data_IF_430268158676
#
_entry.id   IF_430268158676
#
_cell.length_a   1.000
_cell.length_b   1.000
_cell.length_c   1.000
_cell.angle_alpha   90.00
_cell.angle_beta   90.00
_cell.angle_gamma   90.00
#
_symmetry.space_group_name_H-M   'P 1'
#
loop_
_entity.id
_entity.type
_entity.pdbx_description
1 polymer ?
#
# COMPACT_ATOMS: atom_id res chain seq x y z
N UNK A 1 -10.32 -3.23 -9.58
CA UNK A 1 -9.06 -2.74 -8.45
C UNK A 1 -8.39 -1.84 -8.82
N UNK A 2 -8.35 -0.66 -7.36
CA UNK A 2 -7.83 0.49 -7.95
C UNK A 2 -6.57 0.37 -6.83
N UNK A 3 -5.66 -0.52 -7.23
CA UNK A 3 -4.12 -0.45 -7.00
C UNK A 3 -3.09 1.06 -6.82
N UNK A 4 -3.31 1.82 -7.37
CA UNK A 4 -2.56 3.16 -8.14
C UNK A 4 -1.10 2.78 -8.76
N UNK A 5 -1.76 1.87 -9.64
CA UNK A 5 -0.55 0.96 -10.69
C UNK A 5 0.87 0.21 -9.71
N UNK A 6 0.66 0.17 -8.41
CA UNK A 6 1.55 -0.28 -7.71
C UNK A 6 1.63 -2.82 -7.67
N UNK A 7 0.52 -2.41 -8.22
CA UNK A 7 0.05 -3.87 -8.04
C UNK A 7 -0.89 -4.61 -9.72
N UNK A 8 -0.88 -5.53 -10.07
CA UNK A 8 -1.81 -5.72 -11.05
C UNK A 8 -2.63 -7.34 -10.56
N UNK A 9 -2.70 -7.40 -9.31
CA UNK A 9 -2.99 -8.66 -8.13
C UNK A 9 -4.09 -7.84 -7.59
N UNK A 10 -5.14 -8.49 -7.15
CA UNK A 10 -6.18 -8.26 -5.68
C UNK A 10 -7.11 -9.39 -6.11
N UNK A 11 -8.03 -9.18 -4.58
CA UNK A 11 -8.96 -9.81 -4.28
C UNK A 11 -10.26 -9.33 -3.89
N UNK A 12 -11.11 -9.80 -3.58
CA UNK A 12 -12.73 -9.28 -3.13
C UNK A 12 -12.74 -9.08 -1.72
N UNK A 13 -12.60 -8.46 -0.96
CA UNK A 13 -12.76 -8.21 0.54
C UNK A 13 -14.25 -8.16 1.02
N UNK A 14 -14.80 -8.93 1.80
CA UNK A 14 -15.90 -8.47 2.08
C UNK A 14 -15.81 -7.70 2.93
N UNK A 15 -15.00 -7.38 4.36
CA UNK A 15 -15.27 -6.83 5.11
C UNK A 15 -14.67 -5.10 5.08
N UNK A 16 -13.96 -5.27 4.03
CA UNK A 16 -13.56 -4.21 3.86
C UNK A 16 -14.43 -3.07 2.63
N UNK A 17 -15.35 -3.69 2.21
CA UNK A 17 -16.51 -3.26 1.58
C UNK A 17 -17.73 -2.55 2.47
N UNK A 18 -17.72 -3.45 3.24
CA UNK A 18 -19.10 -3.25 4.36
C UNK A 18 -18.41 -1.74 5.11
N UNK A 19 -17.25 -1.69 5.11
CA UNK A 19 -16.80 -0.41 5.91
C UNK A 19 -16.54 0.54 5.06
N UNK A 20 -16.23 0.59 3.73
CA UNK A 20 -15.71 1.47 3.06
C UNK A 20 -16.83 1.51 1.94
N UNK A 21 -17.00 0.89 1.28
CA UNK A 21 -17.93 0.56 0.34
C UNK A 21 -17.29 0.14 -0.94
N UNK A 22 -16.20 -0.14 -0.95
CA UNK A 22 -14.85 -0.43 -1.71
C UNK A 22 -14.44 -2.08 -1.25
N UNK A 23 -14.76 -2.63 -2.26
CA UNK A 23 -14.58 -4.25 -1.24
C UNK A 23 -12.97 -4.99 -2.51
N UNK A 24 -12.34 -3.93 -2.96
CA UNK A 24 -10.96 -4.24 -4.15
C UNK A 24 -9.47 -4.56 -2.78
N UNK A 25 -9.12 -5.50 -2.67
CA UNK A 25 -7.94 -5.40 -1.71
C UNK A 25 -6.55 -6.14 -2.67
N UNK A 26 -5.56 -4.95 -2.65
CA UNK A 26 -4.61 -5.76 -3.56
C UNK A 26 -3.48 -6.27 -3.10
N UNK A 27 -2.99 -7.19 -3.57
CA UNK A 27 -1.72 -8.13 -2.81
C UNK A 27 -0.65 -7.78 -3.68
N UNK A 28 0.23 -8.41 -3.46
CA UNK A 28 1.60 -8.16 -4.04
C UNK A 28 2.29 -6.57 -3.98
N UNK A 29 1.84 -5.44 -3.40
CA UNK A 29 1.83 -4.21 -3.61
C UNK A 29 3.84 -4.08 -3.76
N UNK A 30 4.10 -3.65 -4.66
CA UNK A 30 5.43 -3.13 -5.02
C UNK A 30 5.91 -1.60 -4.62
N UNK A 31 6.87 -1.41 -5.46
CA UNK A 31 7.74 -0.14 -4.49
C UNK A 31 7.75 -0.02 -3.01
N UNK A 32 7.57 -0.83 -2.38
CA UNK A 32 7.73 -0.59 -1.03
C UNK A 32 6.11 -0.16 -0.63
N UNK A 33 5.69 -0.58 -0.91
CA UNK A 33 3.66 -0.40 -0.43
C UNK A 33 3.03 -1.18 -0.09
N UNK A 34 2.27 -0.42 0.72
CA UNK A 34 1.29 -1.05 1.21
C UNK A 34 -0.10 -0.78 1.33
N UNK A 35 -1.26 -1.01 2.55
CA UNK A 35 -2.51 -0.66 1.83
C UNK A 35 -3.51 -1.61 1.29
N UNK A 36 -5.19 -1.24 1.55
CA UNK A 36 -5.74 -2.55 0.49
C UNK A 36 -5.57 -1.60 -0.89
N UNK A 37 -5.33 -0.52 -1.27
CA UNK A 37 -5.35 -0.26 -2.80
C UNK A 37 -3.51 0.07 -2.72
N UNK A 38 -2.81 0.01 -2.02
CA UNK A 38 -1.39 0.19 -2.19
C UNK A 38 -1.10 1.60 -2.04
N UNK A 39 -1.51 2.31 -1.39
CA UNK A 39 -2.06 3.82 -1.26
C UNK A 39 -0.60 4.15 0.17
N UNK A 40 -0.30 3.47 1.00
CA UNK A 40 0.40 3.57 1.56
C UNK A 40 2.01 3.36 1.64
N UNK A 41 2.89 3.51 2.55
CA UNK A 41 4.80 2.72 2.52
C UNK A 41 4.42 1.62 3.41
N UNK A 42 4.98 0.43 3.59
CA UNK A 42 4.98 -0.19 4.40
C UNK A 42 5.90 0.31 5.50
N UNK A 43 5.00 -0.79 7.01
CA UNK A 43 6.34 -0.34 8.05
C UNK A 43 7.44 -0.37 7.97
N UNK A 44 8.63 0.85 8.46
CA UNK A 44 9.08 1.31 8.34
C UNK A 44 10.16 1.88 7.01
N UNK A 45 8.98 1.81 6.00
CA UNK A 45 9.07 3.22 4.81
C UNK A 45 8.44 4.66 4.91
N UNK A 46 8.86 5.59 4.12
CA UNK A 46 8.41 6.86 4.51
C UNK A 46 8.09 7.12 3.25
N UNK A 47 7.29 8.09 2.92
CA UNK A 47 6.71 8.50 1.42
C UNK A 47 7.80 9.81 1.06
N UNK A 48 9.06 9.60 0.37
CA UNK A 48 9.35 10.75 0.32
C UNK A 48 9.14 11.91 -0.74
N UNK A 49 9.12 13.09 -0.25
CA UNK A 49 8.14 14.35 -0.46
C UNK A 49 8.68 14.78 -2.10
N UNK A 50 9.58 14.30 -2.74
CA UNK A 50 9.80 14.55 -4.03
C UNK A 50 9.64 13.72 -4.87
N UNK A 51 8.92 12.67 -4.54
CA UNK A 51 9.16 11.67 -6.32
C UNK A 51 7.69 10.94 -5.67
N UNK A 52 7.05 10.99 -4.30
CA UNK A 52 6.33 9.84 -3.85
C UNK A 52 6.67 8.35 -3.33
N UNK A 53 8.16 8.47 -3.78
CA UNK A 53 8.68 6.96 -3.53
C UNK A 53 8.62 6.58 -1.92
N UNK A 54 8.43 5.33 -1.34
CA UNK A 54 8.81 4.50 -0.59
C UNK A 54 10.13 4.22 -0.03
N UNK A 55 10.55 5.10 0.50
CA UNK A 55 11.84 4.63 0.73
C UNK A 55 11.97 4.16 2.47
N UNK A 56 13.33 3.35 2.80
CA UNK A 56 13.64 2.88 4.06
C UNK A 56 13.88 3.88 4.99
N UNK A 57 13.25 3.60 6.07
CA UNK A 57 13.55 4.06 7.29
C UNK A 57 14.86 3.82 8.16
N UNK A 58 15.83 4.45 7.48
CA UNK A 58 16.83 4.10 8.12
C UNK A 58 17.44 4.65 9.65
N UNK A 59 16.25 3.86 10.39
CA UNK A 59 16.37 4.46 11.74
C UNK A 59 17.24 3.36 12.19
N UNK A 60 18.57 3.63 12.80
CA UNK A 60 19.57 2.54 13.51
C UNK A 60 19.14 2.45 15.29
N UNK A 61 18.50 0.74 14.93
CA UNK A 61 17.87 0.19 16.06
C UNK A 61 18.93 -0.10 16.95
N UNK A 62 19.52 0.99 17.84
CA UNK A 62 20.36 1.06 19.35
C UNK A 62 19.78 0.39 20.25
#
# INVERSE_FOLDING_TARGET
CNCNGYSDRCYFDKELYALTGHGGHCIDCRANRAGANCERCKENYYERPEDSYCIACNCDEI
#
